data_IF_737086446545
#
_entry.id   IF_737086446545
#
_cell.length_a   1.000
_cell.length_b   1.000
_cell.length_c   1.000
_cell.angle_alpha   90.00
_cell.angle_beta   90.00
_cell.angle_gamma   90.00
#
_symmetry.space_group_name_H-M   'P 1'
#
loop_
_entity.id
_entity.type
_entity.pdbx_description
1 polymer ?
#
# COMPACT_ATOMS: atom_id res chain seq x y z
N UNK A 1 -5.19 -12.65 -21.52
CA UNK A 1 -5.50 -11.40 -21.67
C UNK A 1 -4.53 -10.65 -20.09
N UNK A 2 -4.49 -11.27 -19.12
CA UNK A 2 -3.17 -10.84 -18.01
C UNK A 2 -1.84 -11.37 -18.93
N UNK A 3 -1.80 -12.24 -19.49
CA UNK A 3 -0.55 -12.11 -20.32
C UNK A 3 0.42 -11.50 -21.15
N UNK A 4 -0.75 -10.62 -21.96
CA UNK A 4 -0.20 -9.42 -22.73
C UNK A 4 0.59 -9.03 -22.24
N UNK A 5 0.19 -8.32 -20.98
CA UNK A 5 1.05 -7.09 -20.02
C UNK A 5 2.14 -7.80 -19.59
N UNK A 6 2.11 -8.80 -19.84
CA UNK A 6 3.61 -9.35 -19.30
C UNK A 6 5.06 -8.57 -20.47
N UNK A 7 4.65 -8.21 -21.42
CA UNK A 7 6.04 -8.23 -22.39
C UNK A 7 6.42 -6.63 -22.45
N UNK A 8 5.58 -5.85 -21.94
CA UNK A 8 6.10 -4.31 -21.85
C UNK A 8 6.08 -3.89 -20.23
N UNK A 9 5.73 -4.81 -19.22
CA UNK A 9 5.82 -4.58 -17.53
C UNK A 9 7.27 -4.22 -17.68
N UNK A 10 7.07 -3.23 -16.81
CA UNK A 10 8.67 -2.78 -15.86
C UNK A 10 8.79 -4.22 -15.12
N UNK A 11 10.04 -3.85 -14.29
CA UNK A 11 10.01 -4.97 -13.63
C UNK A 11 9.45 -4.53 -12.24
N UNK A 12 8.84 -3.51 -11.62
CA UNK A 12 7.89 -3.62 -11.17
C UNK A 12 7.06 -3.21 -10.88
N UNK A 13 5.88 -3.25 -12.32
CA UNK A 13 4.92 -3.70 -12.56
C UNK A 13 4.75 -5.66 -12.85
N UNK A 14 5.88 -6.27 -12.76
CA UNK A 14 6.01 -7.31 -12.69
C UNK A 14 6.08 -7.39 -11.58
N UNK A 15 6.52 -7.63 -10.28
CA UNK A 15 5.94 -7.67 -9.07
C UNK A 15 4.77 -7.07 -8.44
N UNK A 16 4.18 -6.70 -9.18
CA UNK A 16 3.00 -5.94 -8.86
C UNK A 16 2.13 -7.23 -9.22
N UNK A 17 2.29 -7.90 -10.52
CA UNK A 17 0.93 -8.70 -11.07
C UNK A 17 1.40 -10.14 -10.84
N UNK A 18 2.75 -10.23 -10.58
CA UNK A 18 3.44 -11.95 -9.29
C UNK A 18 2.64 -11.92 -8.24
N UNK A 19 2.03 -11.03 -7.70
CA UNK A 19 1.61 -10.88 -6.20
C UNK A 19 -0.19 -11.45 -6.63
N UNK A 20 -0.40 -9.88 -7.55
CA UNK A 20 -1.72 -10.49 -7.86
C UNK A 20 -2.13 -12.23 -8.14
N UNK A 21 -1.34 -12.37 -8.90
CA UNK A 21 -1.05 -14.35 -9.23
C UNK A 21 -1.29 -15.17 -8.37
N UNK A 22 -0.76 -14.52 -7.02
CA UNK A 22 -0.68 -15.48 -5.82
C UNK A 22 0.75 -16.08 -5.67
N UNK A 23 1.59 -15.66 -6.82
CA UNK A 23 2.84 -15.84 -6.85
C UNK A 23 4.09 -14.89 -5.89
N UNK A 24 3.77 -15.20 -4.72
CA UNK A 24 4.30 -14.56 -3.84
C UNK A 24 5.76 -14.40 -3.13
N UNK A 25 6.36 -15.62 -3.43
CA UNK A 25 7.56 -15.92 -3.54
C UNK A 25 8.42 -15.37 -4.73
N UNK A 26 7.55 -15.27 -5.81
CA UNK A 26 8.21 -15.05 -7.04
C UNK A 26 8.31 -13.64 -7.02
N UNK A 27 7.25 -12.79 -6.42
CA UNK A 27 7.38 -11.34 -6.52
C UNK A 27 8.42 -10.65 -4.89
N UNK A 28 8.12 -11.59 -4.15
CA UNK A 28 9.24 -11.13 -3.04
C UNK A 28 10.85 -11.32 -3.43
N UNK A 29 11.16 -12.23 -4.42
CA UNK A 29 12.67 -12.68 -4.72
C UNK A 29 12.63 -11.54 -6.08
N UNK A 30 12.32 -11.24 -6.99
CA UNK A 30 11.91 -10.30 -7.82
C UNK A 30 12.39 -8.97 -7.27
N UNK A 31 11.32 -8.69 -6.03
CA UNK A 31 11.55 -6.80 -5.44
C UNK A 31 12.11 -7.28 -4.59
N UNK A 32 12.54 -7.84 -4.01
CA UNK A 32 14.27 -7.77 -3.18
C UNK A 32 15.72 -7.53 -4.16
N UNK A 33 15.27 -8.43 -5.66
CA UNK A 33 16.71 -7.91 -6.04
C UNK A 33 16.47 -6.27 -6.64
N UNK A 34 15.54 -5.93 -7.39
CA UNK A 34 15.38 -4.25 -7.57
C UNK A 34 15.75 -3.40 -6.22
N UNK A 35 15.34 -3.81 -4.68
CA UNK A 35 15.73 -3.06 -3.75
C UNK A 35 17.54 -3.33 -4.08
N UNK A 36 17.80 -3.71 -4.20
CA UNK A 36 19.10 -4.05 -3.99
C UNK A 36 19.88 -2.85 -5.18
N UNK A 37 19.74 -3.75 -6.35
CA UNK A 37 19.48 -2.31 -7.12
C UNK A 37 19.46 -0.66 -7.17
N UNK A 38 18.41 -0.69 -7.08
CA UNK A 38 17.86 0.90 -6.48
C UNK A 38 16.56 0.91 -5.89
N UNK A 39 16.61 1.26 -4.59
CA UNK A 39 15.71 1.32 -3.53
C UNK A 39 14.65 2.84 -4.02
N UNK A 40 13.29 2.22 -4.54
CA UNK A 40 12.32 3.56 -5.42
C UNK A 40 11.11 3.45 -3.96
N UNK A 41 10.41 4.64 -3.94
CA UNK A 41 9.27 4.27 -3.16
C UNK A 41 8.52 3.06 -3.54
N UNK A 42 8.11 3.08 -4.75
CA UNK A 42 7.55 2.57 -5.83
C UNK A 42 7.82 0.52 -5.36
N UNK A 43 9.03 0.25 -5.05
CA UNK A 43 9.79 -0.91 -4.96
C UNK A 43 9.41 -1.31 -3.73
N UNK A 44 9.73 -0.16 -2.54
CA UNK A 44 9.91 -0.26 -1.06
C UNK A 44 7.75 -0.87 -0.71
N UNK A 45 7.11 0.17 -1.43
CA UNK A 45 5.76 -0.17 -1.10
C UNK A 45 5.08 -1.58 -2.25
N UNK A 46 5.33 -2.02 -2.81
CA UNK A 46 5.80 -3.13 -3.88
C UNK A 46 5.82 -4.57 -2.93
N UNK A 47 7.18 -4.50 -2.33
CA UNK A 47 7.82 -5.48 -1.42
C UNK A 47 6.72 -5.42 -0.18
N UNK A 48 6.17 -4.39 0.93
CA UNK A 48 5.85 -4.60 1.71
C UNK A 48 4.67 -4.75 1.35
N UNK A 49 3.87 -4.85 0.30
CA UNK A 49 2.57 -4.77 0.05
C UNK A 49 2.66 -6.55 0.11
N UNK A 50 3.58 -7.37 -0.51
CA UNK A 50 4.04 -8.71 -0.91
C UNK A 50 4.05 -9.05 0.90
N UNK A 51 4.45 -9.14 1.53
CA UNK A 51 4.94 -9.30 2.91
C UNK A 51 3.43 -9.63 3.43
N UNK A 52 2.31 -7.95 3.84
CA UNK A 52 1.31 -7.73 4.04
C UNK A 52 0.01 -9.39 3.05
N UNK A 53 0.31 -9.31 1.82
CA UNK A 53 -0.34 -10.38 1.59
C UNK A 53 0.16 -11.99 2.24
N UNK A 54 1.23 -12.22 2.55
CA UNK A 54 1.88 -13.55 3.31
C UNK A 54 1.28 -13.32 4.81
N UNK A 55 0.80 -12.16 5.30
CA UNK A 55 0.33 -12.00 7.00
C UNK A 55 2.08 -11.59 7.45
N UNK A 56 2.51 -10.88 6.70
CA UNK A 56 3.30 -10.60 7.71
C UNK A 56 3.76 -8.87 7.50
N UNK A 57 2.76 -8.15 9.06
CA UNK A 57 2.74 -7.24 8.91
C UNK A 57 3.95 -6.51 9.73
N UNK A 58 4.61 -7.08 10.42
CA UNK A 58 5.82 -6.84 10.75
C UNK A 58 7.26 -5.72 10.15
N UNK A 59 6.44 -5.48 8.80
CA UNK A 59 7.48 -5.12 8.12
C UNK A 59 6.96 -3.65 7.59
N UNK A 60 6.99 -2.95 8.79
CA UNK A 60 6.46 -1.41 8.77
C UNK A 60 7.89 -0.59 8.07
N UNK A 61 8.71 -1.01 8.66
CA UNK A 61 10.18 -0.19 8.05
C UNK A 61 10.22 0.11 6.41
N UNK A 62 9.75 -0.94 5.69
CA UNK A 62 9.89 -0.96 3.90
C UNK A 62 8.72 0.73 3.81
N UNK A 63 7.88 0.51 4.57
CA UNK A 63 6.92 1.85 4.32
C UNK A 63 7.38 3.28 4.81
N UNK A 64 7.99 3.01 5.74
CA UNK A 64 8.88 4.31 6.23
C UNK A 64 9.92 4.73 5.12
N UNK A 65 10.23 3.90 4.68
CA UNK A 65 11.35 4.10 3.87
C UNK A 65 10.33 4.53 2.39
N UNK A 66 9.84 4.09 2.27
CA UNK A 66 9.30 4.64 0.93
C UNK A 66 8.57 6.42 1.20
N UNK A 67 8.60 6.07 2.47
CA UNK A 67 7.73 7.38 3.05
C UNK A 67 9.03 8.63 2.71
N UNK A 68 9.86 8.44 3.29
CA UNK A 68 11.48 8.92 3.18
C UNK A 68 11.58 9.26 1.88
N UNK A 69 11.37 8.85 0.71
CA UNK A 69 11.44 8.70 -1.17
C UNK A 69 10.58 9.15 -1.60
N UNK A 70 9.35 9.26 -0.90
CA UNK A 70 8.21 10.01 -1.50
C UNK A 70 8.44 11.94 -1.88
N UNK A 71 8.11 11.75 -3.27
CA UNK A 71 8.06 13.12 -3.83
C UNK A 71 6.67 13.77 -3.84
N UNK A 72 6.37 15.06 -3.02
CA UNK A 72 5.38 15.91 -3.40
C UNK A 72 3.93 14.80 -2.92
N UNK A 73 2.96 15.56 -2.80
CA UNK A 73 1.77 14.59 -1.82
C UNK A 73 0.72 13.28 -2.84
N UNK A 74 0.96 13.66 -4.09
CA UNK A 74 0.53 12.10 -5.02
C UNK A 74 1.31 10.96 -4.45
N UNK A 75 2.86 11.07 -3.90
CA UNK A 75 3.61 9.32 -4.05
C UNK A 75 3.24 9.30 -2.69
N UNK A 76 3.50 10.82 -1.40
CA UNK A 76 2.93 10.34 -0.24
C UNK A 76 1.53 9.80 0.05
N UNK A 77 0.09 10.17 -1.01
CA UNK A 77 -1.05 9.69 -0.81
C UNK A 77 -0.60 8.01 -0.91
N UNK A 78 -0.10 7.59 -1.87
CA UNK A 78 0.10 6.86 -1.81
C UNK A 78 0.66 5.03 -0.92
N UNK A 79 2.10 6.61 -0.62
CA UNK A 79 2.41 5.71 0.73
C UNK A 79 0.87 5.15 1.70
N UNK A 80 0.48 6.36 2.37
CA UNK A 80 -0.34 6.00 3.54
C UNK A 80 -1.41 5.50 2.95
N UNK A 81 -1.93 5.64 2.25
CA UNK A 81 -2.64 4.49 1.77
C UNK A 81 -2.60 3.05 1.48
N UNK A 82 -1.35 2.68 1.53
CA UNK A 82 -0.42 1.59 1.86
C UNK A 82 -0.36 1.00 3.29
N UNK A 83 0.41 2.27 3.89
CA UNK A 83 0.25 1.96 5.53
C UNK A 83 -1.02 2.31 6.16
N UNK A 84 -2.22 2.18 5.86
CA UNK A 84 -3.38 2.30 5.73
C UNK A 84 -4.14 0.96 5.74
N UNK A 85 -3.83 0.45 4.54
CA UNK A 85 -4.03 -1.25 4.39
C UNK A 85 -3.14 -1.81 5.12
N UNK A 86 -2.01 -2.03 5.41
CA UNK A 86 -1.70 -3.04 6.27
C UNK A 86 -1.66 -2.87 7.71
N UNK A 87 -1.97 -1.79 8.41
CA UNK A 87 -2.67 -1.17 9.75
C UNK A 87 -4.19 -2.04 9.53
N UNK A 88 -4.88 -2.22 8.68
CA UNK A 88 -6.21 -2.61 8.70
C UNK A 88 -6.40 -3.65 8.59
N UNK A 89 -5.70 -4.83 7.26
CA UNK A 89 -5.62 -6.13 7.58
C UNK A 89 -4.82 -6.67 8.58
N UNK A 90 -4.18 -6.11 9.78
CA UNK A 90 -2.99 -6.62 11.22
C UNK A 90 -4.11 -6.16 11.78
N UNK A 91 -5.67 -5.66 11.78
CA UNK A 91 -6.30 -5.46 12.88
C UNK A 91 -6.72 -4.07 13.29
N UNK A 92 -5.47 -3.35 12.84
CA UNK A 92 -5.02 -1.43 14.23
C UNK A 92 -6.02 -0.44 12.94
N UNK A 93 -7.28 -0.82 13.49
CA UNK A 93 -8.60 -0.07 12.86
C UNK A 93 -8.20 1.27 13.01
N UNK A 94 -8.02 1.70 14.30
CA UNK A 94 -7.70 3.02 14.63
C UNK A 94 -6.89 3.76 13.95
N UNK A 95 -5.56 3.13 14.06
CA UNK A 95 -4.78 3.20 13.38
C UNK A 95 -4.17 3.71 11.65
N UNK A 96 -5.60 2.41 11.37
CA UNK A 96 -5.38 2.37 9.84
C UNK A 96 -6.31 3.83 9.27
N UNK A 97 -7.83 4.18 10.14
CA UNK A 97 -8.22 5.15 9.62
C UNK A 97 -7.46 6.98 9.50
N UNK A 98 -6.48 6.71 10.38
CA UNK A 98 -5.39 7.75 10.58
C UNK A 98 -4.69 8.03 8.95
N UNK A 99 -3.84 6.44 8.99
CA UNK A 99 -3.49 6.69 7.59
C UNK A 99 -4.02 7.12 6.53
N UNK A 100 -5.54 6.74 6.18
CA UNK A 100 -6.58 7.08 5.32
C UNK A 100 -7.22 8.57 5.02
N UNK A 101 -7.06 8.56 6.38
CA UNK A 101 -7.46 10.12 6.21
C UNK A 101 -6.17 10.85 5.48
N UNK A 102 -5.31 10.72 5.88
CA UNK A 102 -3.91 11.10 5.81
C UNK A 102 -3.74 11.20 4.09
N UNK A 103 -3.99 10.30 3.54
CA UNK A 103 -4.24 9.62 2.16
C UNK A 103 -5.27 10.40 1.68
N UNK A 104 -6.38 10.46 1.79
CA UNK A 104 -7.49 11.59 1.67
C UNK A 104 -7.34 12.83 1.14
N UNK A 105 -6.34 13.11 2.31
CA UNK A 105 -6.44 15.16 2.13
C UNK A 105 -5.17 15.30 1.43
N UNK A 106 -4.13 14.20 1.41
CA UNK A 106 -3.28 14.12 -0.07
C UNK A 106 -3.75 14.69 -1.33
N UNK A 107 -4.43 13.46 -1.53
CA UNK A 107 -5.39 13.06 -2.94
C UNK A 107 -6.23 14.51 -3.04
N UNK A 108 -7.24 14.85 -1.98
CA UNK A 108 -7.63 15.98 -2.41
C UNK A 108 -6.86 17.76 -2.95
N UNK A 109 -5.92 17.80 -1.99
CA UNK A 109 -4.44 18.44 -2.08
C UNK A 109 -3.61 18.94 -3.62
N UNK A 110 -3.67 17.38 -4.03
CA UNK A 110 -3.04 17.42 -5.52
C UNK A 110 -4.31 16.61 -6.72
N UNK A 111 -5.62 17.27 -6.29
CA UNK A 111 -6.40 16.74 -7.39
C UNK A 111 -6.30 15.69 -8.10
N UNK A 112 -6.42 14.81 -7.41
CA UNK A 112 -6.25 13.29 -7.74
C UNK A 112 -7.65 12.57 -8.34
N UNK A 113 -7.39 11.70 -9.29
CA UNK A 113 -8.37 11.04 -9.83
C UNK A 113 -9.43 10.80 -8.53
N UNK A 114 -11.13 11.14 -9.35
CA UNK A 114 -12.11 10.59 -8.56
C UNK A 114 -12.03 9.20 -8.12
N UNK A 115 -11.65 8.03 -9.15
CA UNK A 115 -11.40 6.84 -8.29
C UNK A 115 -10.64 6.58 -7.18
N UNK A 116 -9.61 7.39 -6.65
CA UNK A 116 -8.76 7.86 -6.01
C UNK A 116 -9.52 7.90 -5.20
N UNK A 117 -9.91 9.24 -5.22
CA UNK A 117 -10.89 9.91 -3.55
C UNK A 117 -12.14 8.44 -3.11
N UNK A 118 -12.41 8.01 -3.58
CA UNK A 118 -13.71 6.85 -3.90
C UNK A 118 -12.93 5.82 -2.91
N UNK A 119 -11.81 5.58 -3.47
CA UNK A 119 -10.72 4.44 -2.48
C UNK A 119 -10.70 4.53 -1.05
N UNK A 120 -10.13 6.32 -1.04
CA UNK A 120 -9.50 6.69 0.58
C UNK A 120 -10.73 6.40 1.10
N UNK A 121 -12.05 7.32 1.10
CA UNK A 121 -13.00 7.62 1.72
C UNK A 121 -14.00 6.54 1.88
N UNK A 122 -13.88 5.41 1.11
CA UNK A 122 -14.45 3.86 1.41
C UNK A 122 -13.66 3.70 2.20
N UNK A 123 -11.97 3.60 2.39
CA UNK A 123 -10.97 2.58 3.49
C UNK A 123 -11.51 3.36 5.08
N UNK A 124 -11.77 4.72 4.72
CA UNK A 124 -11.86 6.02 6.06
C UNK A 124 -13.03 5.45 6.78
N UNK A 125 -14.39 5.20 5.93
CA UNK A 125 -16.01 4.70 6.55
C UNK A 125 -15.39 3.50 7.51
N UNK A 126 -14.80 2.72 6.64
CA UNK A 126 -14.86 1.39 6.83
C UNK A 126 -14.19 0.97 8.45
N UNK A 127 -12.79 2.04 8.21
CA UNK A 127 -12.17 1.91 9.43
C UNK A 127 -12.37 2.71 10.56
N UNK A 128 -13.30 3.68 10.18
CA UNK A 128 -13.60 4.31 11.41
C UNK A 128 -14.51 3.50 12.37
N UNK A 129 -16.21 2.70 11.23
CA UNK A 129 -17.09 1.83 12.13
C UNK A 129 -15.99 0.62 12.52
N UNK A 130 -14.95 -0.19 12.50
CA UNK A 130 -14.62 -0.86 12.71
C UNK A 130 -13.84 -0.17 14.00
N UNK A 131 -13.52 0.77 14.27
CA UNK A 131 -12.50 1.44 14.97
C UNK A 131 -13.61 1.44 16.62
N UNK A 132 -14.61 2.33 15.97
CA UNK A 132 -15.45 2.66 16.93
C UNK A 132 -16.34 1.19 17.80
N UNK A 133 -16.52 -0.05 16.67
CA UNK A 133 -17.16 -1.22 17.24
C UNK A 133 -15.54 -1.59 18.01
N UNK A 134 -14.62 -1.62 18.43
CA UNK A 134 -13.46 -1.96 18.95
C UNK A 134 -13.62 -1.25 20.46
N UNK A 135 -13.76 0.02 20.55
CA UNK A 135 -14.17 0.68 21.71
C UNK A 135 -15.19 0.22 22.42
N UNK A 136 -16.08 -0.29 22.11
CA UNK A 136 -17.75 -0.72 22.33
C UNK A 136 -17.44 -2.15 23.02
N UNK A 137 -16.82 -2.52 23.06
CA UNK A 137 -16.35 -4.33 23.46
C UNK A 137 -15.70 -4.36 25.14
N UNK A 138 -16.75 -4.61 26.02
CA UNK A 138 -15.84 -4.63 27.25
C UNK A 138 -14.65 -5.73 27.41
#
# INVERSE_FOLDING_TARGET
>A
ELERRFVDATPADRVWLLRVLGRLDDALTLGQRLLRERSTFRVLLLVAHVHQWRGEFDRAELQQRARALAVGDRQLAFVEQHVGKRLFDSGRYREALGAFAAALTLRQRCGAPEDQLLSSRVAVQRAGELASRSIDQP
#
